data_IF_276060038724
#
_entry.id   IF_276060038724
#
_cell.length_a   1.000
_cell.length_b   1.000
_cell.length_c   1.000
_cell.angle_alpha   90.00
_cell.angle_beta   90.00
_cell.angle_gamma   90.00
#
_symmetry.space_group_name_H-M   'P 1'
#
loop_
_entity.id
_entity.type
_entity.pdbx_description
1 polymer ?
#
# COMPACT_ATOMS: atom_id res chain seq x y z
N UNK A 1 16.73 25.84 26.27
CA UNK A 1 16.74 24.09 26.35
C UNK A 1 15.88 23.95 25.03
N UNK A 2 16.44 23.66 24.49
CA UNK A 2 16.36 22.96 23.15
C UNK A 2 16.42 21.69 23.18
N UNK A 3 15.07 20.62 22.61
CA UNK A 3 15.15 19.84 22.72
C UNK A 3 16.04 19.19 21.48
N UNK A 4 16.54 18.00 21.40
CA UNK A 4 17.53 17.70 19.89
C UNK A 4 15.98 17.10 19.03
N UNK A 5 16.75 17.43 17.67
CA UNK A 5 15.63 16.96 16.45
C UNK A 5 16.50 15.49 16.33
N UNK A 6 15.83 14.62 16.00
CA UNK A 6 16.08 12.93 16.00
C UNK A 6 16.23 13.13 14.07
N UNK A 7 17.69 12.61 14.01
CA UNK A 7 18.97 12.79 12.20
C UNK A 7 17.86 11.83 11.71
N UNK A 8 17.30 12.28 10.63
CA UNK A 8 16.39 11.55 9.19
C UNK A 8 17.20 10.76 8.94
N UNK A 9 17.29 8.85 9.16
CA UNK A 9 17.59 8.46 8.29
C UNK A 9 16.36 7.93 7.40
N UNK A 10 16.10 7.91 6.60
CA UNK A 10 15.48 7.80 5.61
C UNK A 10 15.19 6.03 5.66
N UNK A 11 14.01 5.72 5.88
CA UNK A 11 14.25 4.06 5.95
C UNK A 11 14.18 3.28 4.42
N UNK A 12 14.80 2.81 4.38
CA UNK A 12 15.06 1.81 2.89
C UNK A 12 13.89 0.54 2.99
N UNK A 13 13.16 1.12 1.68
CA UNK A 13 11.92 0.11 1.66
C UNK A 13 12.23 -0.82 0.99
N UNK A 14 12.59 -2.00 0.71
CA UNK A 14 13.08 -2.75 -0.12
C UNK A 14 12.57 -2.91 -1.50
N UNK A 15 13.66 -2.95 -2.56
CA UNK A 15 13.18 -3.00 -3.89
C UNK A 15 12.35 -4.06 -4.05
N UNK A 16 11.19 -4.08 -5.31
CA UNK A 16 10.66 -4.94 -6.01
C UNK A 16 11.62 -5.57 -6.95
N UNK A 17 11.46 -6.72 -7.53
CA UNK A 17 12.70 -7.47 -8.48
C UNK A 17 11.89 -7.61 -9.90
N UNK A 18 12.41 -7.20 -10.41
CA UNK A 18 11.76 -6.72 -12.16
C UNK A 18 11.51 -8.07 -12.76
N UNK A 19 10.23 -8.44 -13.25
CA UNK A 19 10.37 -9.80 -14.42
C UNK A 19 9.19 -8.86 -15.61
N UNK A 20 9.57 -9.28 -16.61
CA UNK A 20 8.57 -9.22 -17.78
C UNK A 20 8.34 -10.35 -18.25
N UNK A 21 6.96 -10.66 -18.74
CA UNK A 21 5.79 -12.42 -18.82
C UNK A 21 5.28 -11.89 -20.22
N UNK A 22 4.76 -12.77 -21.05
CA UNK A 22 3.90 -12.72 -22.38
C UNK A 22 2.62 -13.68 -21.45
N UNK A 23 1.45 -13.46 -22.16
CA UNK A 23 0.32 -13.57 -22.16
C UNK A 23 -0.38 -15.28 -21.94
N UNK A 24 0.71 -16.37 -21.92
CA UNK A 24 -0.58 -17.71 -21.98
C UNK A 24 0.06 -18.38 -20.90
N UNK A 25 1.06 -18.17 -19.72
CA UNK A 25 1.31 -18.88 -18.58
C UNK A 25 0.89 -18.51 -17.35
N UNK A 26 -0.93 -18.22 -17.74
CA UNK A 26 -1.31 -17.26 -16.67
C UNK A 26 -1.46 -18.35 -15.57
N UNK A 27 -1.85 -19.85 -15.40
CA UNK A 27 -1.83 -20.46 -14.17
C UNK A 27 -0.80 -20.92 -13.56
N UNK A 28 0.23 -21.17 -13.82
CA UNK A 28 1.85 -21.46 -13.97
C UNK A 28 2.33 -20.63 -12.87
N UNK A 29 1.88 -19.67 -12.71
CA UNK A 29 2.62 -18.46 -11.76
C UNK A 29 2.90 -18.02 -10.44
N UNK A 30 1.76 -19.10 -9.88
CA UNK A 30 1.97 -19.91 -8.38
C UNK A 30 3.12 -20.53 -8.07
N UNK A 31 4.07 -21.63 -9.23
CA UNK A 31 4.82 -22.22 -9.21
C UNK A 31 5.93 -21.72 -9.26
N UNK A 32 6.83 -20.65 -9.35
CA UNK A 32 7.81 -20.30 -8.84
C UNK A 32 8.36 -20.16 -7.70
N UNK A 33 8.35 -21.25 -6.70
CA UNK A 33 9.09 -21.79 -5.82
C UNK A 33 10.51 -21.84 -5.60
N UNK A 34 10.83 -20.99 -4.61
CA UNK A 34 11.98 -20.64 -4.58
C UNK A 34 12.40 -21.68 -3.68
N UNK A 35 13.14 -22.84 -4.29
CA UNK A 35 13.40 -23.88 -3.35
C UNK A 35 14.36 -23.57 -2.40
N UNK A 36 14.59 -23.87 -1.13
CA UNK A 36 15.77 -23.45 0.00
C UNK A 36 15.80 -25.11 0.65
N UNK A 37 16.70 -25.15 1.89
CA UNK A 37 16.39 -26.36 2.37
C UNK A 37 16.11 -25.97 3.93
N UNK A 38 15.11 -27.05 4.25
CA UNK A 38 14.92 -27.20 5.40
C UNK A 38 15.24 -26.54 6.86
N UNK A 39 17.14 -26.23 6.67
CA UNK A 39 17.79 -25.76 7.63
C UNK A 39 17.95 -24.26 7.41
N UNK A 40 17.26 -23.45 6.22
CA UNK A 40 17.40 -22.15 6.37
C UNK A 40 16.15 -21.59 6.06
N UNK A 41 14.90 -22.53 6.17
CA UNK A 41 13.52 -22.11 6.46
C UNK A 41 13.48 -21.19 7.88
N UNK A 42 13.18 -20.13 7.71
CA UNK A 42 12.99 -18.90 9.13
C UNK A 42 11.89 -19.89 10.54
N UNK A 43 12.21 -19.95 11.39
CA UNK A 43 10.98 -20.38 12.67
C UNK A 43 9.70 -19.96 12.23
N UNK A 44 8.94 -20.45 12.54
CA UNK A 44 7.36 -20.20 12.18
C UNK A 44 6.37 -20.50 10.70
N UNK A 45 7.42 -21.15 9.89
CA UNK A 45 7.46 -20.76 8.58
C UNK A 45 7.17 -22.16 8.35
N UNK A 46 5.91 -22.23 7.16
CA UNK A 46 5.65 -23.70 6.58
C UNK A 46 6.07 -23.70 5.31
N UNK A 47 6.57 -24.49 5.38
CA UNK A 47 7.06 -25.29 3.73
C UNK A 47 6.44 -26.78 3.03
N UNK A 48 6.19 -27.03 1.47
CA UNK A 48 5.97 -27.99 1.26
C UNK A 48 7.23 -28.73 0.62
N UNK A 49 7.92 -30.34 1.54
CA UNK A 49 8.81 -31.24 1.19
C UNK A 49 9.05 -31.43 -0.15
N UNK A 50 9.87 -30.72 -0.86
CA UNK A 50 9.93 -30.74 -2.57
C UNK A 50 10.75 -32.00 -3.17
N UNK A 51 11.68 -32.31 -2.37
CA UNK A 51 13.31 -33.68 -2.29
C UNK A 51 13.71 -34.00 -1.25
N UNK A 52 14.12 -35.18 -0.84
CA UNK A 52 15.02 -35.54 0.08
C UNK A 52 16.10 -36.06 -0.34
N UNK A 53 17.35 -35.29 -0.15
CA UNK A 53 18.65 -35.97 -0.86
C UNK A 53 19.27 -36.94 0.13
N UNK A 54 18.77 -38.20 0.07
CA UNK A 54 18.84 -38.90 1.35
C UNK A 54 19.23 -40.48 0.87
N UNK A 55 20.41 -41.47 1.61
CA UNK A 55 20.45 -42.84 1.44
C UNK A 55 19.06 -43.42 1.47
N UNK A 56 18.94 -43.97 1.22
CA UNK A 56 17.74 -45.24 1.10
C UNK A 56 17.05 -45.56 2.43
N UNK A 57 18.14 -46.04 3.44
CA UNK A 57 17.74 -45.74 4.69
C UNK A 57 17.06 -45.44 5.87
N UNK A 58 18.10 -44.43 5.55
CA UNK A 58 17.86 -42.97 6.55
C UNK A 58 15.96 -42.02 5.46
N UNK A 59 15.66 -42.14 4.08
CA UNK A 59 14.66 -41.57 3.80
C UNK A 59 13.64 -42.51 4.38
N UNK A 60 13.86 -43.55 4.52
CA UNK A 60 12.50 -44.50 4.89
C UNK A 60 12.45 -44.61 6.62
N UNK A 61 13.05 -43.72 7.32
CA UNK A 61 13.15 -43.32 8.82
C UNK A 61 12.68 -41.89 8.86
N UNK A 62 12.71 -41.15 7.69
CA UNK A 62 12.04 -39.77 7.11
C UNK A 62 10.61 -40.21 7.16
N UNK A 63 10.47 -41.26 6.16
CA UNK A 63 8.80 -41.36 5.66
C UNK A 63 7.93 -41.82 6.62
N UNK A 64 8.58 -42.92 8.36
CA UNK A 64 7.94 -43.32 9.03
C UNK A 64 8.04 -42.12 10.00
N UNK A 65 8.46 -41.00 10.04
CA UNK A 65 8.11 -39.96 11.05
C UNK A 65 7.29 -38.77 10.22
N UNK A 66 6.78 -38.86 8.88
CA UNK A 66 5.91 -38.05 8.02
C UNK A 66 6.15 -37.26 7.27
N UNK A 67 7.73 -37.56 7.37
CA UNK A 67 8.22 -36.46 6.08
C UNK A 67 9.04 -37.17 5.38
N UNK A 68 7.63 -37.10 4.40
CA UNK A 68 7.60 -37.50 2.74
C UNK A 68 7.44 -36.36 1.35
N UNK A 69 8.43 -36.74 0.71
CA UNK A 69 7.68 -35.48 -0.73
C UNK A 69 6.37 -34.93 -0.78
N UNK A 70 5.78 -33.84 -0.84
CA UNK A 70 4.45 -32.86 -0.82
C UNK A 70 4.10 -33.08 0.08
N UNK A 71 4.49 -33.22 1.56
CA UNK A 71 4.10 -32.79 2.90
C UNK A 71 4.52 -31.51 3.30
N UNK A 72 3.66 -30.87 4.15
CA UNK A 72 3.92 -29.52 4.56
C UNK A 72 4.45 -29.78 5.91
N UNK A 73 5.54 -29.05 6.10
CA UNK A 73 5.98 -29.21 7.46
C UNK A 73 6.65 -27.27 8.45
N UNK A 74 6.38 -27.32 9.28
CA UNK A 74 6.32 -26.10 9.96
C UNK A 74 7.46 -26.20 11.25
N UNK A 75 8.74 -25.21 10.59
CA UNK A 75 9.60 -25.17 11.64
C UNK A 75 9.38 -24.48 12.82
N UNK A 76 9.73 -25.34 13.92
CA UNK A 76 9.35 -24.66 15.08
C UNK A 76 10.86 -23.83 15.59
N UNK A 77 10.65 -22.55 16.66
CA UNK A 77 11.48 -21.82 17.22
C UNK A 77 12.29 -22.97 18.03
N UNK A 78 14.15 -23.06 17.70
CA UNK A 78 14.77 -23.29 18.10
C UNK A 78 16.04 -23.07 17.06
N UNK A 79 17.45 -23.59 17.60
CA UNK A 79 18.91 -23.06 16.82
C UNK A 79 19.08 -24.70 16.86
N UNK A 80 19.06 -25.59 17.54
CA UNK A 80 19.28 -26.98 17.59
C UNK A 80 18.69 -28.20 18.58
N UNK A 81 18.56 -29.32 17.98
CA UNK A 81 18.34 -29.51 16.74
C UNK A 81 17.22 -28.89 16.18
N UNK A 82 17.21 -28.93 15.19
CA UNK A 82 16.16 -28.35 14.50
C UNK A 82 14.58 -29.01 14.40
N UNK A 83 13.98 -28.62 15.38
CA UNK A 83 12.60 -29.11 15.73
C UNK A 83 11.25 -28.36 14.18
N UNK A 84 10.53 -29.63 13.75
CA UNK A 84 9.55 -29.46 13.06
C UNK A 84 8.20 -29.94 13.19
N UNK A 85 7.42 -29.49 12.68
CA UNK A 85 5.90 -29.93 13.14
C UNK A 85 4.83 -30.71 11.68
N UNK A 86 5.20 -31.84 10.98
CA UNK A 86 4.63 -32.62 10.34
C UNK A 86 3.57 -33.64 10.60
N UNK A 87 2.35 -33.55 10.15
CA UNK A 87 1.40 -34.14 10.17
C UNK A 87 0.68 -34.24 11.54
N UNK A 88 1.04 -33.22 12.72
CA UNK A 88 0.56 -32.75 14.06
C UNK A 88 1.57 -33.27 15.17
N UNK A 89 2.64 -33.88 14.54
CA UNK A 89 3.52 -34.72 15.35
C UNK A 89 5.12 -33.58 14.97
N UNK A 90 5.53 -33.81 16.17
CA UNK A 90 6.88 -32.85 16.04
C UNK A 90 8.30 -33.51 16.46
N UNK A 91 9.12 -33.47 15.23
CA UNK A 91 10.04 -34.57 14.91
C UNK A 91 11.42 -33.78 15.21
N UNK A 92 12.02 -33.97 15.86
CA UNK A 92 13.83 -33.21 15.83
C UNK A 92 14.67 -33.69 14.63
N UNK A 93 15.25 -33.15 14.08
CA UNK A 93 15.79 -33.37 13.21
C UNK A 93 17.70 -33.05 13.11
N UNK A 94 19.07 -33.52 13.12
CA UNK A 94 19.65 -33.02 13.20
C UNK A 94 20.64 -32.03 12.00
N UNK A 95 21.07 -31.64 12.24
CA UNK A 95 21.44 -30.53 11.43
C UNK A 95 21.64 -30.83 10.00
N UNK A 96 22.38 -31.65 9.68
CA UNK A 96 22.95 -32.34 8.41
C UNK A 96 21.65 -32.95 7.88
N UNK A 97 20.60 -33.76 8.65
CA UNK A 97 19.37 -34.19 8.26
C UNK A 97 18.84 -33.39 7.24
N UNK A 98 18.15 -32.27 8.04
CA UNK A 98 17.93 -31.02 8.11
C UNK A 98 18.09 -29.83 6.60
N UNK A 99 19.78 -30.60 6.57
CA UNK A 99 19.90 -29.53 4.78
C UNK A 99 19.26 -30.67 3.83
N UNK A 100 19.50 -31.97 3.91
CA UNK A 100 19.10 -33.04 2.77
C UNK A 100 17.56 -32.59 2.36
N UNK A 101 16.98 -31.89 2.77
CA UNK A 101 15.41 -31.83 2.62
C UNK A 101 15.35 -30.56 2.06
N UNK A 102 15.05 -30.26 1.07
CA UNK A 102 15.22 -29.28 -0.13
C UNK A 102 12.59 -29.14 0.13
N UNK A 103 12.76 -27.95 0.32
CA UNK A 103 11.55 -27.27 0.90
C UNK A 103 11.04 -26.54 0.26
N UNK A 104 9.90 -26.02 -0.25
CA UNK A 104 9.55 -24.95 -0.66
C UNK A 104 9.15 -24.07 0.03
N UNK A 105 9.25 -22.81 0.64
CA UNK A 105 8.30 -21.73 1.52
C UNK A 105 7.00 -22.09 1.03
N UNK A 106 5.80 -22.23 1.83
CA UNK A 106 4.34 -21.44 1.64
C UNK A 106 4.89 -20.12 1.04
N UNK A 107 4.35 -19.21 0.01
CA UNK A 107 4.35 -18.12 0.12
C UNK A 107 2.93 -17.73 0.58
N UNK A 108 2.58 -16.78 1.93
CA UNK A 108 1.51 -16.34 2.27
C UNK A 108 0.73 -15.11 1.62
N UNK A 109 0.10 -15.40 1.33
CA UNK A 109 -1.19 -14.66 0.50
C UNK A 109 -1.86 -13.83 1.43
N UNK A 110 -2.12 -12.48 0.73
CA UNK A 110 -2.88 -11.46 1.18
C UNK A 110 -4.46 -10.96 0.62
N UNK A 111 -5.35 -10.70 1.06
CA UNK A 111 -6.46 -9.47 0.02
C UNK A 111 -5.94 -8.46 0.33
N UNK A 112 -6.31 -7.11 -0.52
CA UNK A 112 -6.32 -6.31 -0.23
C UNK A 112 -7.27 -5.79 -0.62
N UNK A 113 -8.90 -5.61 0.16
CA UNK A 113 -10.11 -5.04 0.37
C UNK A 113 -10.11 -4.16 1.11
N UNK A 114 -11.74 -3.50 -0.18
CA UNK A 114 -12.24 -2.06 1.30
C UNK A 114 -13.07 -1.48 0.10
N UNK A 115 -13.81 -0.40 0.39
CA UNK A 115 -14.46 0.64 -0.33
C UNK A 115 -14.17 1.01 -1.47
N UNK A 116 -14.36 1.92 -2.82
CA UNK A 116 -14.19 2.39 -3.72
C UNK A 116 -13.88 3.76 -3.04
N UNK A 117 -12.52 4.50 -3.51
CA UNK A 117 -12.17 5.72 -3.18
C UNK A 117 -11.41 5.79 -1.90
N UNK A 118 -11.30 4.44 -1.21
CA UNK A 118 -10.44 4.58 0.49
C UNK A 118 -8.87 4.68 0.37
N UNK A 119 -8.46 4.94 -1.05
CA UNK A 119 -6.96 4.67 -1.24
C UNK A 119 -5.96 2.92 -1.56
N UNK A 120 -6.75 2.57 -1.56
CA UNK A 120 -6.28 1.06 -2.16
C UNK A 120 -5.34 0.99 -3.13
N UNK A 121 -5.64 1.50 -3.84
CA UNK A 121 -4.71 1.16 -5.12
C UNK A 121 -3.48 1.64 -4.98
N UNK A 122 -3.25 3.03 -4.03
CA UNK A 122 -2.23 3.52 -3.47
C UNK A 122 -1.48 2.72 -2.79
N UNK A 123 -2.02 2.30 -1.79
CA UNK A 123 -1.60 1.43 -1.04
C UNK A 123 -1.02 0.11 -1.48
N UNK A 124 -1.55 -0.61 -2.61
CA UNK A 124 -1.41 -1.58 -3.37
C UNK A 124 -0.21 -1.28 -4.33
N UNK A 125 0.00 0.16 -4.71
CA UNK A 125 1.17 0.66 -5.54
C UNK A 125 2.22 1.07 -4.82
N UNK A 126 2.55 1.24 -3.08
CA UNK A 126 3.49 1.32 -2.52
C UNK A 126 4.05 -0.10 -1.92
N UNK A 127 3.06 -1.27 -1.99
CA UNK A 127 3.22 -2.45 -1.28
C UNK A 127 4.23 -2.90 -2.08
N UNK A 128 3.66 -2.69 -3.65
CA UNK A 128 4.23 -3.77 -4.77
C UNK A 128 5.49 -3.16 -5.49
N UNK A 129 5.39 -1.69 -5.52
CA UNK A 129 6.03 -0.67 -6.61
C UNK A 129 5.72 -0.95 -8.15
N UNK A 130 6.67 -1.23 -8.68
CA UNK A 130 6.62 -1.45 -10.13
C UNK A 130 5.92 -2.60 -11.01
N UNK A 131 5.77 -3.87 -10.12
CA UNK A 131 5.61 -5.11 -10.15
C UNK A 131 4.24 -5.54 -10.13
N UNK A 132 3.28 -4.68 -11.41
CA UNK A 132 1.54 -5.02 -11.15
C UNK A 132 1.40 -5.89 -12.50
N UNK A 133 0.46 -6.71 -12.32
CA UNK A 133 0.47 -7.91 -12.97
C UNK A 133 -1.59 -7.89 -13.17
N UNK A 134 -2.25 -7.02 -13.69
CA UNK A 134 -3.86 -7.02 -13.99
C UNK A 134 -4.29 -8.64 -14.81
N UNK A 135 -5.12 -9.23 -14.32
CA UNK A 135 -5.87 -10.17 -15.14
C UNK A 135 -6.98 -10.12 -14.54
N UNK A 136 -7.83 -10.64 -15.61
CA UNK A 136 -9.59 -10.89 -15.03
C UNK A 136 -9.24 -11.86 -14.58
N UNK A 137 -10.39 -12.62 -13.53
CA UNK A 137 -10.67 -13.28 -13.22
C UNK A 137 -11.58 -14.37 -14.36
N UNK A 138 -11.46 -15.71 -14.29
CA UNK A 138 -12.02 -16.43 -15.46
C UNK A 138 -13.30 -16.67 -15.40
N UNK A 139 -14.12 -15.88 -16.80
CA UNK A 139 -15.22 -15.78 -17.22
C UNK A 139 -15.82 -14.57 -16.59
N UNK A 140 -15.22 -13.71 -16.34
CA UNK A 140 -15.64 -11.93 -15.20
C UNK A 140 -14.93 -10.59 -16.44
N UNK A 141 -15.65 -9.85 -16.63
CA UNK A 141 -15.02 -8.65 -16.40
C UNK A 141 -14.54 -8.05 -15.00
N UNK A 142 -14.62 -8.38 -13.99
CA UNK A 142 -13.55 -8.51 -12.96
C UNK A 142 -12.33 -8.34 -12.75
N UNK A 143 -11.54 -7.25 -12.91
CA UNK A 143 -9.96 -7.27 -12.83
C UNK A 143 -9.63 -7.48 -11.60
N UNK A 144 -8.57 -8.66 -11.48
CA UNK A 144 -7.98 -8.50 -10.36
C UNK A 144 -6.38 -7.91 -10.35
N UNK A 145 -5.94 -7.60 -9.61
CA UNK A 145 -4.50 -7.07 -9.72
C UNK A 145 -3.25 -8.05 -8.67
N UNK A 146 -2.76 -8.60 -9.20
CA UNK A 146 -1.20 -9.31 -8.79
C UNK A 146 -0.22 -8.92 -8.64
N UNK A 147 0.66 -8.47 -7.43
CA UNK A 147 1.40 -7.87 -6.84
C UNK A 147 2.24 -8.88 -5.78
N UNK A 148 3.41 -8.52 -5.60
CA UNK A 148 4.35 -8.73 -4.53
C UNK A 148 4.59 -7.98 -3.54
N UNK A 149 4.84 -8.17 -2.40
CA UNK A 149 5.60 -7.19 -1.42
C UNK A 149 6.50 -8.12 -0.37
N UNK A 150 6.93 -7.34 0.26
CA UNK A 150 8.34 -7.99 0.93
C UNK A 150 8.13 -7.31 2.48
N UNK A 151 7.43 -8.18 3.65
CA UNK A 151 7.60 -7.57 4.89
C UNK A 151 8.40 -8.60 5.60
N UNK A 152 9.68 -7.89 6.33
CA UNK A 152 10.74 -8.63 7.17
C UNK A 152 11.72 -9.26 6.69
N UNK A 153 11.89 -9.55 5.24
CA UNK A 153 12.83 -10.09 4.63
C UNK A 153 11.77 -11.76 3.80
N UNK A 154 10.51 -11.65 4.13
CA UNK A 154 9.31 -12.53 3.50
C UNK A 154 8.35 -12.30 2.41
N UNK A 155 8.33 -12.77 1.66
CA UNK A 155 7.56 -12.44 0.33
C UNK A 155 6.06 -12.58 0.41
N UNK A 156 5.60 -11.97 0.68
CA UNK A 156 4.16 -12.01 0.21
C UNK A 156 3.21 -11.86 -1.03
N UNK A 157 2.46 -12.44 -1.17
CA UNK A 157 1.83 -12.19 -2.81
C UNK A 157 0.52 -11.28 -2.87
N UNK A 158 0.13 -10.03 -3.24
CA UNK A 158 -0.60 -9.48 -2.75
C UNK A 158 -2.19 -9.84 -3.85
N UNK A 159 -3.20 -9.87 -3.75
CA UNK A 159 -4.22 -9.91 -4.54
C UNK A 159 -5.05 -8.87 -4.28
N UNK A 160 -5.46 -7.35 -5.30
CA UNK A 160 -5.80 -6.21 -4.94
C UNK A 160 -7.48 -6.52 -5.07
N UNK A 161 -8.24 -6.38 -4.12
CA UNK A 161 -10.04 -7.35 -5.06
C UNK A 161 -10.64 -5.39 -5.32
N UNK A 162 -11.11 -5.40 -5.99
CA UNK A 162 -11.23 -4.29 -7.35
C UNK A 162 -12.42 -3.81 -5.99
N UNK A 163 -12.37 -2.34 -5.92
CA UNK A 163 -13.29 -2.04 -4.62
C UNK A 163 -14.70 -1.98 -4.65
N UNK A 164 -15.09 -3.04 -3.24
CA UNK A 164 -16.47 -3.36 -3.55
C UNK A 164 -17.67 -2.70 -2.27
N UNK A 165 -18.84 -2.98 -1.96
CA UNK A 165 -19.22 -2.02 -1.28
C UNK A 165 -19.82 -3.12 -0.09
N UNK A 166 -20.27 -4.22 -1.12
CA UNK A 166 -20.70 -5.13 0.15
C UNK A 166 -19.94 -6.30 -0.47
N UNK A 167 -20.11 -7.84 0.56
CA UNK A 167 -19.15 -9.00 0.35
C UNK A 167 -20.20 -9.46 -0.50
N UNK A 168 -21.73 -9.28 -0.90
CA UNK A 168 -22.70 -10.15 -2.18
C UNK A 168 -22.24 -9.59 -3.41
N UNK A 169 -21.58 -8.88 -3.68
CA UNK A 169 -21.21 -8.42 -5.16
C UNK A 169 -20.94 -9.96 -5.40
N UNK A 170 -21.74 -11.04 -5.90
CA UNK A 170 -21.88 -12.18 -6.61
C UNK A 170 -21.61 -12.07 -8.10
N UNK A 171 -21.31 -13.06 -8.78
CA UNK A 171 -20.93 -12.08 -10.12
C UNK A 171 -21.77 -13.98 -10.99
N UNK A 172 -22.46 -13.82 -11.92
CA UNK A 172 -23.04 -15.06 -12.48
C UNK A 172 -22.16 -15.48 -13.43
N UNK A 173 -21.83 -17.04 -13.38
CA UNK A 173 -21.13 -17.13 -14.88
C UNK A 173 -22.09 -18.73 -14.87
N UNK A 174 -22.29 -19.01 -16.10
CA UNK A 174 -22.99 -20.17 -16.85
C UNK A 174 -24.11 -20.68 -15.92
N UNK A 175 -24.99 -19.38 -14.94
CA UNK A 175 -25.59 -19.77 -14.20
C UNK A 175 -25.50 -20.47 -12.97
N UNK A 176 -24.67 -19.77 -12.23
CA UNK A 176 -23.96 -20.26 -11.08
C UNK A 176 -23.42 -19.29 -10.70
N UNK A 177 -23.72 -18.89 -9.03
CA UNK A 177 -23.34 -17.66 -8.30
C UNK A 177 -21.77 -18.00 -7.87
N UNK A 178 -21.11 -17.18 -8.07
CA UNK A 178 -19.46 -16.91 -8.03
C UNK A 178 -19.38 -16.31 -6.70
N UNK A 179 -17.97 -16.00 -5.88
CA UNK A 179 -18.08 -15.24 -4.99
C UNK A 179 -16.13 -15.35 -4.59
N UNK A 180 -15.85 -13.90 -5.21
CA UNK A 180 -14.04 -13.64 -4.89
C UNK A 180 -13.65 -14.49 -3.62
N UNK A 181 -14.11 -14.26 -2.32
CA UNK A 181 -13.51 -14.39 -1.23
C UNK A 181 -13.88 -15.74 -1.14
N UNK A 182 -14.54 -16.88 -1.68
CA UNK A 182 -14.50 -17.75 -1.39
C UNK A 182 -13.71 -18.92 -2.32
N UNK A 183 -13.29 -18.48 -3.67
CA UNK A 183 -12.63 -18.87 -4.68
C UNK A 183 -11.15 -18.63 -4.77
N UNK A 184 -10.60 -17.23 -4.46
CA UNK A 184 -9.26 -16.80 -3.64
C UNK A 184 -8.83 -17.69 -2.75
N UNK A 185 -7.96 -18.61 -2.70
CA UNK A 185 -6.70 -18.63 -1.40
C UNK A 185 -5.92 -17.73 -1.16
N UNK A 186 -5.84 -17.35 -0.02
CA UNK A 186 -5.56 -16.27 0.69
C UNK A 186 -5.06 -16.90 2.11
N UNK A 187 -4.15 -16.46 2.98
CA UNK A 187 -4.20 -16.90 4.56
C UNK A 187 -4.87 -15.43 5.37
N UNK A 188 -5.03 -14.23 5.16
CA UNK A 188 -5.77 -13.32 5.85
C UNK A 188 -5.81 -11.93 4.79
N UNK A 189 -6.94 -11.13 5.73
CA UNK A 189 -7.53 -10.14 4.73
C UNK A 189 -6.86 -8.86 5.33
N UNK A 190 -6.41 -7.27 4.47
CA UNK A 190 -5.96 -6.02 4.79
C UNK A 190 -7.21 -5.74 4.07
N UNK A 191 -8.08 -5.12 5.16
CA UNK A 191 -8.95 -3.91 5.25
C UNK A 191 -8.73 -2.71 5.12
N UNK A 192 -8.64 -2.20 4.07
CA UNK A 192 -8.36 -0.77 4.07
C UNK A 192 -9.97 0.67 4.17
N UNK A 193 -9.52 1.06 5.04
CA UNK A 193 -10.96 2.00 5.27
C UNK A 193 -10.82 3.51 5.25
N UNK A 194 -11.59 4.74 4.60
CA UNK A 194 -11.41 5.68 5.01
C UNK A 194 -11.80 6.40 6.01
N UNK A 195 -10.82 6.97 6.80
CA UNK A 195 -10.86 7.78 8.03
C UNK A 195 -12.15 8.73 8.18
N UNK A 196 -12.27 9.58 7.26
CA UNK A 196 -12.88 10.39 7.28
C UNK A 196 -14.80 9.97 7.24
N UNK A 197 -14.77 8.55 6.83
CA UNK A 197 -15.96 8.12 6.68
C UNK A 197 -16.26 6.78 7.18
N UNK A 198 -15.66 6.72 8.77
CA UNK A 198 -15.59 5.53 9.36
C UNK A 198 -16.81 4.58 9.29
N UNK A 199 -17.91 4.89 9.31
CA UNK A 199 -19.18 4.41 9.80
C UNK A 199 -19.62 3.61 8.52
N UNK A 200 -19.64 4.15 7.27
CA UNK A 200 -19.81 3.38 5.83
C UNK A 200 -18.41 2.32 5.97
N UNK A 201 -17.44 2.48 5.98
CA UNK A 201 -16.25 1.49 5.70
C UNK A 201 -16.23 0.31 6.96
N UNK A 202 -16.42 1.05 8.36
CA UNK A 202 -16.85 -0.21 9.39
C UNK A 202 -18.81 -1.33 8.89
N UNK A 203 -19.03 -0.97 8.15
CA UNK A 203 -19.93 -1.73 7.77
C UNK A 203 -19.42 -3.02 6.44
N UNK A 204 -18.64 -2.69 5.87
CA UNK A 204 -18.22 -3.78 4.83
C UNK A 204 -17.02 -4.26 5.68
N UNK A 205 -16.64 -3.51 6.73
CA UNK A 205 -14.98 -4.64 6.98
C UNK A 205 -16.12 -5.54 8.15
N UNK A 206 -16.95 -5.35 8.86
CA UNK A 206 -18.29 -6.26 9.35
C UNK A 206 -18.35 -7.65 8.84
N UNK A 207 -18.49 -7.25 7.43
CA UNK A 207 -19.23 -8.53 6.16
C UNK A 207 -17.70 -9.20 6.29
N UNK A 208 -16.57 -8.77 5.94
CA UNK A 208 -15.40 -8.94 5.95
C UNK A 208 -15.09 -9.84 6.92
N UNK A 209 -15.28 -9.64 8.27
CA UNK A 209 -14.92 -10.21 9.15
C UNK A 209 -15.73 -11.73 9.37
N UNK A 210 -16.92 -11.34 9.08
CA UNK A 210 -18.17 -13.03 9.01
C UNK A 210 -16.60 -14.13 8.18
N UNK A 211 -16.05 -13.86 7.24
CA UNK A 211 -15.52 -14.94 6.75
C UNK A 211 -14.48 -15.92 7.01
N UNK A 212 -14.45 -15.05 8.43
CA UNK A 212 -13.66 -16.30 9.83
C UNK A 212 -12.55 -16.06 9.73
N UNK A 213 -11.79 -15.18 8.85
CA UNK A 213 -10.15 -14.79 8.17
C UNK A 213 -9.26 -14.11 9.21
N UNK A 214 -8.09 -14.22 9.67
CA UNK A 214 -7.18 -13.23 10.10
C UNK A 214 -7.81 -11.83 9.06
N UNK A 215 -7.99 -10.69 9.93
CA UNK A 215 -7.98 -9.19 9.25
C UNK A 215 -7.05 -7.88 10.03
N UNK A 216 -6.29 -7.25 9.15
CA UNK A 216 -5.76 -6.13 9.90
C UNK A 216 -7.03 -5.01 8.67
N UNK A 217 -7.24 -4.38 10.24
CA UNK A 217 -7.63 -2.76 9.52
C UNK A 217 -6.66 -1.76 9.14
N UNK A 218 -6.56 -1.07 7.95
CA UNK A 218 -5.87 0.26 7.48
C UNK A 218 -6.96 1.18 7.79
N UNK A 219 -6.78 2.30 8.45
CA UNK A 219 -7.67 3.28 8.85
C UNK A 219 -6.69 4.40 7.82
N UNK A 220 -6.91 4.52 6.50
CA UNK A 220 -6.49 5.35 5.71
C UNK A 220 -6.87 6.52 5.67
N UNK A 221 -5.76 7.09 5.10
CA UNK A 221 -6.50 9.16 4.90
C UNK A 221 -6.80 9.67 6.03
N UNK A 222 -5.74 9.45 7.27
CA UNK A 222 -6.19 9.62 8.69
C UNK A 222 -5.47 11.16 8.79
N UNK A 223 -4.63 11.79 7.93
CA UNK A 223 -4.77 13.23 8.11
C UNK A 223 -5.20 13.68 7.56
N UNK A 224 -6.67 13.03 6.67
CA UNK A 224 -7.83 13.98 5.92
C UNK A 224 -8.52 14.39 7.30
N UNK A 225 -8.57 13.00 7.79
CA UNK A 225 -9.59 12.74 9.22
C UNK A 225 -9.69 13.82 9.76
N UNK A 226 -8.14 14.05 10.77
CA UNK A 226 -7.73 14.93 11.69
C UNK A 226 -7.77 16.64 11.05
N UNK A 227 -7.87 16.74 9.73
CA UNK A 227 -8.07 18.15 8.92
C UNK A 227 -9.58 18.21 9.16
N UNK A 228 -10.40 17.63 8.70
CA UNK A 228 -11.83 17.65 8.92
C UNK A 228 -12.37 18.00 10.45
N UNK A 229 -11.45 17.71 11.46
CA UNK A 229 -12.03 17.71 12.74
C UNK A 229 -12.42 16.29 13.51
N UNK A 230 -12.10 15.29 12.67
CA UNK A 230 -12.42 13.95 13.22
C UNK A 230 -11.34 13.41 13.69
N UNK A 231 -11.35 12.75 15.19
CA UNK A 231 -10.54 12.40 15.91
C UNK A 231 -11.01 10.92 16.27
N UNK A 232 -10.23 9.99 16.23
CA UNK A 232 -10.39 8.61 16.33
C UNK A 232 -9.75 7.70 16.95
N UNK A 233 -10.26 7.23 18.19
CA UNK A 233 -8.96 6.80 19.32
C UNK A 233 -9.01 4.79 18.72
N UNK A 234 -8.09 5.17 18.26
CA UNK A 234 -7.54 3.63 17.35
C UNK A 234 -7.29 2.49 18.36
N UNK A 235 -7.02 2.79 19.64
CA UNK A 235 -6.68 1.88 20.56
C UNK A 235 -8.54 1.57 21.04
N UNK A 236 -9.59 2.09 20.98
CA UNK A 236 -10.51 1.74 21.71
C UNK A 236 -11.37 1.13 20.42
N UNK A 237 -11.02 1.60 19.22
CA UNK A 237 -11.22 0.41 18.18
C UNK A 237 -10.98 -0.27 17.69
N UNK A 238 -9.84 -0.74 18.28
CA UNK A 238 -9.04 -2.11 18.05
C UNK A 238 -9.44 -3.08 19.09
N UNK A 239 -10.01 -2.55 20.37
CA UNK A 239 -10.84 -3.55 21.22
C UNK A 239 -11.52 -3.37 20.74
N UNK A 240 -12.89 -2.80 20.66
CA UNK A 240 -13.91 -2.80 19.70
C UNK A 240 -14.01 -4.18 19.03
N UNK A 241 -13.15 -3.82 17.95
CA UNK A 241 -12.93 -4.61 17.07
C UNK A 241 -12.35 -6.09 16.90
N UNK A 242 -11.85 -6.54 17.69
CA UNK A 242 -10.84 -7.59 18.11
C UNK A 242 -10.26 -7.69 16.99
N UNK A 243 -9.27 -7.01 16.42
CA UNK A 243 -8.45 -7.10 15.35
C UNK A 243 -7.41 -5.92 15.43
N UNK A 244 -5.92 -5.90 14.80
CA UNK A 244 -5.25 -5.20 14.78
C UNK A 244 -5.64 -4.21 13.79
N UNK A 245 -5.76 -2.90 14.23
CA UNK A 245 -5.71 -1.21 13.14
C UNK A 245 -4.71 -0.56 12.94
N UNK A 246 -4.91 -0.22 12.02
CA UNK A 246 -3.29 0.83 12.11
C UNK A 246 -4.10 1.82 11.14
N UNK A 247 -3.64 3.10 11.81
CA UNK A 247 -3.37 4.36 11.16
C UNK A 247 -2.45 4.74 10.06
N UNK A 248 -2.91 4.65 8.67
CA UNK A 248 -2.48 5.16 7.75
C UNK A 248 -2.70 6.37 6.87
N UNK A 249 -1.89 6.39 5.93
CA UNK A 249 -1.49 7.26 5.15
C UNK A 249 -1.34 7.40 4.06
N UNK A 250 -1.80 6.97 2.88
CA UNK A 250 -1.03 6.28 1.69
C UNK A 250 -0.53 7.27 1.00
N UNK A 251 -0.34 8.27 1.41
CA UNK A 251 0.59 9.31 0.05
C UNK A 251 1.78 9.94 1.06
N UNK A 252 1.60 9.26 2.06
CA UNK A 252 3.20 9.61 2.74
C UNK A 252 3.86 8.11 3.29
N UNK A 253 2.80 6.94 3.45
CA UNK A 253 3.36 5.57 3.96
C UNK A 253 3.44 5.81 5.31
N UNK A 254 3.28 6.37 5.67
CA UNK A 254 2.80 6.11 7.29
C UNK A 254 1.62 4.88 7.66
N UNK A 255 2.13 4.21 8.21
CA UNK A 255 1.41 2.67 9.15
C UNK A 255 1.80 1.81 8.18
N UNK A 256 2.45 1.80 6.97
CA UNK A 256 2.53 0.63 6.14
C UNK A 256 3.67 -0.49 7.05
N UNK A 257 4.53 0.13 7.64
CA UNK A 257 5.62 -0.48 8.77
C UNK A 257 4.72 -1.34 9.54
N UNK A 258 3.85 -0.90 9.94
CA UNK A 258 3.22 -1.66 11.08
C UNK A 258 2.25 -2.77 10.24
N UNK A 259 2.39 -2.55 9.40
CA UNK A 259 1.14 -3.80 8.88
C UNK A 259 2.29 -5.00 8.20
N UNK A 260 3.93 -4.50 7.90
CA UNK A 260 4.53 -5.55 7.79
C UNK A 260 4.60 -6.14 9.13
N UNK A 261 4.70 -5.73 9.80
CA UNK A 261 4.82 -6.52 11.85
C UNK A 261 3.71 -7.14 12.04
N UNK A 262 2.43 -6.97 11.74
CA UNK A 262 1.30 -7.77 11.87
C UNK A 262 1.19 -8.73 10.93
N UNK A 263 1.73 -8.26 9.30
CA UNK A 263 1.49 -9.46 8.56
C UNK A 263 2.57 -10.76 8.93
N UNK A 264 3.55 -10.28 9.71
CA UNK A 264 4.47 -11.39 9.92
C UNK A 264 3.62 -11.93 11.36
N UNK A 265 3.02 -11.31 12.03
CA UNK A 265 2.62 -11.95 13.64
C UNK A 265 1.68 -13.47 12.89
N UNK A 266 0.66 -13.15 12.03
CA UNK A 266 -0.42 -13.11 11.37
C UNK A 266 0.53 -14.84 10.32
N UNK A 267 1.55 -14.81 9.64
CA UNK A 267 1.80 -15.71 9.30
C UNK A 267 2.78 -16.65 10.25
N UNK A 268 2.81 -16.30 11.66
CA UNK A 268 3.46 -17.22 12.12
C UNK A 268 2.67 -17.98 12.98
N UNK A 269 1.42 -17.76 12.79
CA UNK A 269 0.09 -18.07 13.66
C UNK A 269 -0.17 -17.87 14.82
N UNK A 270 0.63 -16.28 15.57
CA UNK A 270 -0.04 -15.69 16.51
C UNK A 270 -0.82 -15.34 16.40
N UNK A 271 -1.86 -15.13 15.49
CA UNK A 271 -2.87 -13.96 15.27
C UNK A 271 -4.42 -14.77 15.91
N UNK A 272 -5.09 -13.65 16.70
CA UNK A 272 -6.23 -13.93 17.50
C UNK A 272 -7.37 -13.64 16.18
N UNK A 273 -8.16 -14.54 15.88
CA UNK A 273 -9.35 -14.37 15.23
C UNK A 273 -10.10 -13.63 16.33
N UNK A 274 -11.00 -12.37 15.63
CA UNK A 274 -11.96 -11.68 16.22
C UNK A 274 -13.04 -12.43 17.05
N UNK A 275 -13.28 -12.22 18.43
CA UNK A 275 -14.42 -12.95 18.69
C UNK A 275 -15.69 -12.25 19.05
N UNK A 276 -15.73 -10.95 17.93
CA UNK A 276 -16.38 -9.96 17.70
C UNK A 276 -17.89 -11.12 17.37
N UNK A 277 -19.02 -10.93 18.24
CA UNK A 277 -20.06 -12.14 17.76
C UNK A 277 -20.65 -10.66 16.00
N UNK A 278 -20.79 -10.83 15.04
CA UNK A 278 -21.27 -10.52 13.63
C UNK A 278 -22.57 -10.81 13.35
N UNK A 279 -23.90 -9.74 13.51
CA UNK A 279 -25.22 -10.51 13.14
C UNK A 279 -25.34 -10.46 11.34
N UNK A 280 -25.90 -11.31 11.01
CA UNK A 280 -26.53 -11.24 9.61
C UNK A 280 -27.32 -10.39 9.54
N UNK A 281 -28.27 -10.39 10.46
CA UNK A 281 -29.04 -8.87 9.99
C UNK A 281 -28.51 -7.54 9.92
N UNK A 282 -28.87 -6.73 8.92
CA UNK A 282 -28.64 -5.63 8.75
C UNK A 282 -28.46 -4.76 9.24
N UNK A 283 -30.00 -4.53 10.28
CA UNK A 283 -30.27 -3.36 10.90
C UNK A 283 -29.28 -3.45 12.88
N UNK A 284 -29.46 -4.73 12.64
CA UNK A 284 -28.34 -4.84 13.77
C UNK A 284 -26.77 -4.58 13.89
N UNK A 285 -26.13 -5.18 12.59
CA UNK A 285 -24.86 -4.57 12.60
C UNK A 285 -24.95 -2.61 12.12
N UNK A 286 -26.00 -2.05 11.67
CA UNK A 286 -26.13 -0.41 12.20
C UNK A 286 -26.05 -0.27 13.20
N UNK A 287 -26.43 -1.14 14.12
CA UNK A 287 -26.67 -0.78 15.98
C UNK A 287 -25.50 -1.19 16.43
N UNK A 288 -24.49 -1.67 16.06
CA UNK A 288 -23.39 -2.52 16.24
C UNK A 288 -22.41 -1.03 15.89
N UNK A 289 -21.93 -0.84 14.53
CA UNK A 289 -21.60 0.48 13.88
C UNK A 289 -21.88 1.70 15.03
N UNK A 290 -23.02 1.77 15.10
CA UNK A 290 -23.23 2.94 15.49
C UNK A 290 -22.87 3.33 16.99
N UNK A 291 -22.83 2.02 18.27
CA UNK A 291 -22.22 1.80 19.12
C UNK A 291 -21.00 1.95 19.46
N UNK A 292 -20.12 1.23 18.21
CA UNK A 292 -18.88 1.39 17.50
C UNK A 292 -18.35 3.20 17.80
N UNK A 293 -19.09 3.89 16.81
CA UNK A 293 -18.67 5.06 16.47
C UNK A 293 -18.73 5.95 17.53
N UNK A 294 -19.76 6.46 18.37
CA UNK A 294 -20.09 6.84 19.70
C UNK A 294 -18.40 6.43 20.57
N UNK A 295 -18.26 5.40 20.52
CA UNK A 295 -17.04 5.54 21.89
C UNK A 295 -15.94 5.60 21.43
N UNK A 296 -15.50 5.62 20.12
CA UNK A 296 -14.14 5.50 19.03
C UNK A 296 -14.09 7.45 18.15
N UNK A 297 -15.25 7.51 18.30
CA UNK A 297 -15.06 8.76 17.08
C UNK A 297 -15.62 10.08 18.00
N UNK A 298 -14.78 11.06 17.92
CA UNK A 298 -15.27 12.50 18.16
C UNK A 298 -15.12 13.58 17.56
N UNK A 299 -16.40 14.04 16.79
CA UNK A 299 -15.89 15.17 15.82
C UNK A 299 -15.96 16.95 16.51
N UNK A 300 -14.78 16.99 16.59
CA UNK A 300 -14.54 18.35 17.34
C UNK A 300 -15.08 19.69 16.08
N UNK A 301 -15.73 20.75 16.01
CA UNK A 301 -16.03 21.66 15.11
C UNK A 301 -14.34 22.32 15.33
N UNK A 302 -13.73 22.73 14.18
CA UNK A 302 -12.41 23.08 13.83
C UNK A 302 -13.00 24.20 13.00
N UNK A 303 -12.79 25.11 13.31
CA UNK A 303 -12.69 26.41 12.21
C UNK A 303 -11.77 26.27 11.26
N UNK A 304 -12.26 26.26 10.02
CA UNK A 304 -11.40 25.86 8.47
C UNK A 304 -10.09 27.10 8.78
N UNK A 305 -9.01 26.95 8.41
CA UNK A 305 -8.35 27.71 8.25
C UNK A 305 -8.10 29.45 7.23
N UNK A 306 -7.90 30.32 7.32
CA UNK A 306 -7.87 31.27 6.17
C UNK A 306 -7.52 30.47 5.12
N UNK A 307 -6.92 30.02 4.62
CA UNK A 307 -6.52 29.54 3.05
C UNK A 307 -7.53 27.94 3.21
N UNK A 308 -8.04 27.31 3.65
CA UNK A 308 -9.33 26.44 3.41
C UNK A 308 -10.22 27.03 3.13
N UNK A 309 -10.79 28.62 3.68
CA UNK A 309 -11.75 29.02 2.92
C UNK A 309 -11.86 29.86 1.88
N UNK A 310 -10.48 30.24 1.28
CA UNK A 310 -9.87 30.89 0.19
C UNK A 310 -10.27 29.65 -0.60
N UNK A 311 -10.02 28.54 -0.62
CA UNK A 311 -9.13 27.47 -1.75
C UNK A 311 -10.93 26.97 -1.98
N UNK A 312 -12.15 27.02 -0.61
CA UNK A 312 -13.43 26.84 -0.72
C UNK A 312 -14.28 27.66 -1.69
N UNK A 313 -13.73 29.19 -1.30
CA UNK A 313 -14.31 30.18 -2.53
C UNK A 313 -13.70 30.38 -3.66
N UNK A 314 -12.77 30.04 -4.06
CA UNK A 314 -12.04 29.44 -5.20
C UNK A 314 -12.72 28.53 -5.95
N UNK A 315 -12.64 27.71 -6.02
CA UNK A 315 -13.53 26.42 -5.79
C UNK A 315 -15.32 26.44 -6.76
N UNK A 316 -15.71 27.18 -5.84
CA UNK A 316 -17.81 27.61 -6.26
C UNK A 316 -17.68 28.52 -7.63
N UNK A 317 -18.31 28.89 -8.68
CA UNK A 317 -18.66 29.41 -9.39
C UNK A 317 -19.16 31.02 -9.03
N UNK A 318 -20.05 30.95 -8.19
CA UNK A 318 -20.43 32.29 -7.78
C UNK A 318 -19.19 32.87 -7.09
N UNK A 319 -18.26 32.93 -6.33
CA UNK A 319 -17.63 33.25 -5.69
C UNK A 319 -15.99 32.82 -6.45
N UNK A 320 -15.35 31.92 -7.23
CA UNK A 320 -14.56 32.00 -7.76
C UNK A 320 -14.25 32.71 -8.78
N UNK A 321 -14.64 33.22 -9.65
CA UNK A 321 -15.21 33.80 -10.82
C UNK A 321 -14.49 35.60 -10.02
N UNK A 322 -14.89 36.01 -9.36
CA UNK A 322 -14.79 37.37 -8.90
C UNK A 322 -13.19 37.26 -8.18
N UNK A 323 -12.57 36.06 -7.78
CA UNK A 323 -11.50 35.88 -7.12
C UNK A 323 -10.84 35.43 -8.12
N UNK A 324 -10.91 34.96 -9.40
CA UNK A 324 -10.26 34.58 -10.67
C UNK A 324 -9.50 36.04 -11.35
N UNK A 325 -10.80 36.87 -11.25
CA UNK A 325 -10.68 37.91 -11.77
C UNK A 325 -9.73 39.08 -11.44
N UNK A 326 -10.18 38.66 -9.75
CA UNK A 326 -8.58 39.39 -8.92
C UNK A 326 -7.42 39.37 -8.86
N UNK A 327 -7.42 37.90 -9.26
CA UNK A 327 -6.19 37.50 -9.16
C UNK A 327 -5.36 37.41 -10.75
N UNK A 328 -6.15 37.53 -11.65
CA UNK A 328 -5.32 37.89 -13.00
C UNK A 328 -4.98 39.40 -12.91
N UNK A 329 -6.48 40.38 -12.53
CA UNK A 329 -5.78 41.53 -12.63
C UNK A 329 -4.75 42.13 -11.46
N UNK A 330 -4.28 41.40 -10.39
CA UNK A 330 -3.19 41.82 -9.81
C UNK A 330 -1.95 41.04 -10.20
N UNK A 331 -2.12 39.66 -10.75
CA UNK A 331 -0.94 38.93 -11.41
C UNK A 331 -0.27 40.39 -12.60
N UNK A 332 -1.65 40.87 -13.55
CA UNK A 332 -1.26 42.01 -14.65
C UNK A 332 -0.16 43.06 -13.89
N UNK A 333 -0.67 43.25 -12.99
CA UNK A 333 -0.05 44.37 -11.83
C UNK A 333 1.46 44.33 -11.63
N UNK A 334 1.12 43.02 -11.25
CA UNK A 334 2.93 42.82 -10.71
C UNK A 334 3.78 42.77 -12.14
N UNK A 335 3.43 42.14 -12.60
CA UNK A 335 4.38 41.79 -13.98
C UNK A 335 4.69 43.37 -14.11
N UNK A 336 3.53 43.92 -14.83
CA UNK A 336 4.08 45.34 -15.31
C UNK A 336 4.60 46.39 -14.07
N UNK A 337 4.20 46.14 -12.96
CA UNK A 337 5.22 46.77 -11.93
C UNK A 337 6.81 46.47 -12.31
N UNK A 338 7.05 44.78 -12.08
CA UNK A 338 7.71 44.21 -12.27
C UNK A 338 8.97 44.53 -13.58
N UNK A 339 7.82 44.54 -14.31
CA UNK A 339 9.07 45.37 -15.96
C UNK A 339 9.53 46.18 -16.23
N UNK A 340 8.07 47.57 -15.39
CA UNK A 340 8.48 48.99 -15.29
C UNK A 340 10.39 49.66 -14.38
N UNK A 341 9.94 48.30 -13.37
CA UNK A 341 11.18 48.93 -12.52
C UNK A 341 12.57 47.87 -13.62
N UNK A 342 12.43 47.04 -13.98
CA UNK A 342 13.42 47.00 -15.04
C UNK A 342 14.03 47.72 -15.64
N UNK A 343 13.02 48.04 -16.79
CA UNK A 343 13.01 49.09 -17.69
C UNK A 343 13.82 50.41 -17.20
N UNK A 344 13.29 50.47 -15.99
CA UNK A 344 13.81 52.36 -15.42
C UNK A 344 15.36 51.82 -15.00
N UNK A 345 15.80 50.88 -14.16
CA UNK A 345 16.69 50.15 -14.03
C UNK A 345 17.92 50.04 -15.54
N UNK A 346 17.62 49.30 -16.38
CA UNK A 346 18.36 49.46 -17.51
C UNK A 346 18.48 50.03 -18.41
N UNK A 347 17.52 51.45 -18.09
CA UNK A 347 17.33 52.93 -19.40
C UNK A 347 18.73 53.23 -19.39
N UNK A 348 19.14 53.98 -17.83
CA UNK A 348 20.59 54.35 -18.29
C UNK A 348 21.56 53.71 -18.32
N UNK A 349 21.40 52.63 -18.29
CA UNK A 349 22.58 51.47 -18.84
C UNK A 349 22.58 50.93 -20.47
N UNK A 350 21.66 51.42 -20.86
CA UNK A 350 21.10 51.36 -22.31
C UNK A 350 21.78 52.49 -22.93
N UNK A 351 21.18 53.79 -22.72
CA UNK A 351 21.21 54.97 -23.02
C UNK A 351 22.85 55.68 -22.76
N UNK A 352 23.49 55.01 -21.74
CA UNK A 352 24.51 55.82 -21.34
C UNK A 352 25.96 54.74 -22.13
N UNK A 353 25.46 53.53 -22.21
CA UNK A 353 26.63 52.42 -22.83
C UNK A 353 26.38 52.25 -23.81
N UNK A 354 25.49 51.38 -24.01
CA UNK A 354 24.93 50.64 -25.05
C UNK A 354 25.01 51.36 -26.51
N UNK A 355 24.07 52.52 -26.17
CA UNK A 355 23.60 53.18 -27.45
C UNK A 355 25.13 53.83 -28.06
N UNK A 356 26.12 54.44 -26.97
CA UNK A 356 27.38 55.40 -27.69
C UNK A 356 28.26 54.24 -28.25
N UNK A 357 28.19 53.06 -27.67
CA UNK A 357 29.15 51.82 -28.35
C UNK A 357 28.80 51.52 -29.69
N UNK A 358 27.17 51.25 -29.89
CA UNK A 358 26.75 51.11 -31.22
C UNK A 358 26.91 52.09 -32.37
N UNK A 359 26.92 53.46 -31.45
CA UNK A 359 27.12 54.62 -32.57
C UNK A 359 28.83 54.60 -32.65
N UNK A 360 29.35 54.29 -32.08
CA UNK A 360 30.77 54.11 -32.03
C UNK A 360 31.70 52.60 -33.29
N UNK A 361 30.85 51.82 -33.00
CA UNK A 361 31.29 50.72 -33.67
C UNK A 361 30.53 50.98 -35.18
N UNK A 362 29.22 51.55 -35.69
CA UNK A 362 29.14 52.22 -36.33
C UNK A 362 29.11 53.07 -36.89
N UNK A 363 29.96 53.96 -36.42
CA UNK A 363 30.81 55.53 -36.98
C UNK A 363 32.16 54.68 -37.78
N UNK A 364 32.71 53.84 -36.75
CA UNK A 364 34.41 53.08 -37.27
C UNK A 364 33.75 51.95 -38.43
N UNK A 365 32.84 51.55 -38.59
CA UNK A 365 32.38 50.61 -40.22
C UNK A 365 31.90 51.80 -41.54
N UNK A 366 31.43 52.71 -41.11
CA UNK A 366 31.20 54.23 -42.10
C UNK A 366 32.40 54.89 -42.42
N UNK A 367 33.26 54.67 -41.79
CA UNK A 367 34.60 55.50 -41.79
C UNK A 367 35.44 54.37 -42.78
N UNK A 368 35.26 53.24 -42.40
CA UNK A 368 35.85 52.01 -43.20
C UNK A 368 35.16 52.05 -44.57
N UNK A 369 35.68 51.48 -45.55
CA UNK A 369 35.85 51.24 -47.12
C UNK A 369 34.57 50.82 -47.32
N UNK A 370 34.27 49.93 -46.31
CA UNK A 370 32.70 49.38 -46.49
C UNK A 370 31.29 50.00 -46.54
N UNK A 371 31.70 51.08 -45.91
CA UNK A 371 29.97 51.79 -45.96
C UNK A 371 29.71 52.84 -46.87
N UNK A 372 31.02 52.83 -48.07
CA UNK A 372 30.93 53.26 -49.15
C UNK A 372 29.95 52.61 -50.47
N UNK A 373 29.68 51.01 -50.07
CA UNK A 373 29.97 49.73 -50.99
C UNK A 373 28.37 50.03 -50.89
N UNK A 374 27.65 49.95 -49.94
CA UNK A 374 26.27 49.92 -49.27
C UNK A 374 25.15 50.66 -49.42
N UNK A 375 25.41 52.21 -50.01
CA UNK A 375 24.29 53.36 -50.52
C UNK A 375 24.56 53.61 -51.42
#
# INVERSE_FOLDING_TARGET
>A
MGAPRPSGSRPCIPRAVLVKYKSKEKLTFMEKETSRTLYSLKPGNTAQIKEIQTDGKMAEKLAAMGIVRGQFITRKPGSSPVVVSVSGTEVALGRETAKKIIVTAKKNTFLLAGNPNVGKSLIFSRLTGIGIISSNFPGTTVGLNYGQTVFDGESYDIIDIPGLYRLEEEWVLEGKKHNLFKELEYDFIVCVADASHLERNLYFLLEIMQLKKPVILLLNKYDEAVRKGIQINVKELEKQLGIPVIPTVATTGEGLKELSYQAARIASHEAVLSSLNIPADPEEKWHIIGRIIQKVQTIKHKHASFLEHLQGWATTPVTGLPIALCVLILSFFLVRFVGENIIDLLDPLYENYYVPFLEHIFSAIKDNAFGMLLL
#
